data_IF_054481679724
#
_entry.id   IF_054481679724
#
_cell.length_a   1.000
_cell.length_b   1.000
_cell.length_c   1.000
_cell.angle_alpha   90.00
_cell.angle_beta   90.00
_cell.angle_gamma   90.00
#
_symmetry.space_group_name_H-M   'P 1'
#
loop_
_entity.id
_entity.type
_entity.pdbx_description
1 polymer ?
2 non-polymer ?
3 non-polymer ?
4 non-polymer ?
5 water ?
#
# COMPACT_ATOMS: atom_id res chain seq x y z
N UNK A 1 6.98 4.53 -13.77
CA UNK A 1 5.55 4.27 -13.82
C UNK A 1 4.80 5.43 -14.46
N UNK A 2 3.74 5.13 -15.21
CA UNK A 2 2.99 6.19 -15.91
C UNK A 2 2.18 7.02 -14.93
N UNK A 3 1.70 8.20 -15.36
CA UNK A 3 0.88 9.02 -14.46
C UNK A 3 -0.35 8.28 -13.95
N UNK A 4 -0.92 7.37 -14.75
CA UNK A 4 -2.08 6.62 -14.29
C UNK A 4 -1.75 5.86 -13.01
N UNK A 5 -0.55 5.29 -12.91
CA UNK A 5 -0.20 4.52 -11.71
C UNK A 5 -0.02 5.45 -10.53
N UNK A 6 0.74 6.55 -10.72
CA UNK A 6 0.97 7.46 -9.61
C UNK A 6 -0.32 8.12 -9.14
N UNK A 7 -1.28 8.33 -10.05
CA UNK A 7 -2.52 8.99 -9.65
C UNK A 7 -3.38 8.11 -8.74
N UNK A 8 -3.08 6.81 -8.66
CA UNK A 8 -3.80 5.94 -7.75
C UNK A 8 -3.38 6.14 -6.30
N UNK A 9 -2.25 6.81 -6.07
CA UNK A 9 -1.73 7.01 -4.73
C UNK A 9 -2.24 8.36 -4.20
N UNK A 10 -2.93 8.32 -3.06
CA UNK A 10 -3.64 9.46 -2.51
C UNK A 10 -3.35 9.55 -1.03
N UNK A 11 -3.18 10.76 -0.52
CA UNK A 11 -2.96 10.93 0.91
C UNK A 11 -4.14 10.37 1.69
N UNK A 12 -3.86 9.80 2.87
CA UNK A 12 -4.90 9.13 3.63
C UNK A 12 -4.47 9.13 5.09
N UNK A 13 -5.17 9.89 5.92
CA UNK A 13 -4.75 10.04 7.30
C UNK A 13 -3.30 10.47 7.39
N UNK A 14 -2.53 9.76 8.19
CA UNK A 14 -1.13 10.08 8.40
C UNK A 14 -0.23 9.45 7.34
N UNK A 15 -0.82 8.86 6.30
CA UNK A 15 -0.02 8.28 5.25
C UNK A 15 -0.73 8.36 3.93
N UNK A 16 -0.81 7.22 3.26
CA UNK A 16 -1.23 7.14 1.87
C UNK A 16 -2.06 5.88 1.68
N UNK A 17 -2.78 5.83 0.57
CA UNK A 17 -3.42 4.61 0.13
C UNK A 17 -3.40 4.53 -1.38
N UNK A 18 -3.88 3.41 -1.92
CA UNK A 18 -3.70 3.09 -3.34
C UNK A 18 -4.99 2.51 -3.91
N UNK A 19 -5.49 3.12 -4.99
CA UNK A 19 -6.66 2.59 -5.71
C UNK A 19 -6.24 1.39 -6.55
N UNK A 20 -6.64 0.20 -6.12
CA UNK A 20 -6.38 -1.02 -6.90
C UNK A 20 -7.33 -1.09 -8.08
N UNK A 21 -8.56 -0.64 -7.89
CA UNK A 21 -9.61 -0.71 -8.89
C UNK A 21 -10.56 0.43 -8.59
N UNK A 22 -11.57 0.65 -9.44
CA UNK A 22 -12.44 1.83 -9.22
C UNK A 22 -13.08 1.88 -7.83
N UNK A 23 -13.29 0.73 -7.19
CA UNK A 23 -14.01 0.68 -5.92
C UNK A 23 -13.17 0.18 -4.76
N UNK A 24 -11.90 -0.15 -4.98
CA UNK A 24 -11.07 -0.81 -3.96
C UNK A 24 -9.84 0.04 -3.69
N UNK A 25 -9.68 0.44 -2.43
CA UNK A 25 -8.58 1.27 -1.93
C UNK A 25 -7.87 0.47 -0.86
N UNK A 26 -6.55 0.38 -0.94
CA UNK A 26 -5.79 -0.34 0.07
C UNK A 26 -4.85 0.63 0.77
N UNK A 27 -4.54 0.32 2.03
CA UNK A 27 -3.67 1.17 2.82
C UNK A 27 -3.13 0.32 3.96
N UNK A 28 -2.27 0.93 4.77
CA UNK A 28 -1.78 0.26 5.97
C UNK A 28 -2.71 0.60 7.14
N UNK A 29 -3.10 -0.43 7.89
CA UNK A 29 -4.17 -0.27 8.88
C UNK A 29 -3.90 0.89 9.83
N UNK A 30 -2.67 0.98 10.35
CA UNK A 30 -2.39 1.98 11.40
C UNK A 30 -2.48 3.40 10.88
N UNK A 31 -2.59 3.58 9.56
CA UNK A 31 -2.68 4.90 8.97
C UNK A 31 -4.10 5.44 8.97
N UNK A 32 -5.10 4.57 9.09
CA UNK A 32 -6.49 4.97 8.86
C UNK A 32 -6.91 5.97 9.93
N UNK A 33 -7.50 7.11 9.54
CA UNK A 33 -7.95 8.08 10.53
C UNK A 33 -8.98 7.47 11.48
N UNK A 34 -8.74 7.61 12.77
CA UNK A 34 -9.75 7.20 13.74
C UNK A 34 -10.79 8.29 13.88
N UNK A 35 -12.02 7.88 14.18
CA UNK A 35 -13.15 8.79 14.31
C UNK A 35 -13.36 9.63 13.04
N UNK A 36 -13.07 9.07 11.87
CA UNK A 36 -13.50 9.70 10.63
C UNK A 36 -14.95 9.31 10.36
N UNK A 37 -15.71 10.25 9.81
CA UNK A 37 -17.11 9.97 9.51
C UNK A 37 -17.31 9.49 8.07
N UNK A 38 -16.42 9.88 7.17
CA UNK A 38 -16.55 9.55 5.76
C UNK A 38 -15.16 9.43 5.16
N UNK A 39 -15.02 8.60 4.14
CA UNK A 39 -13.84 8.56 3.31
C UNK A 39 -14.28 8.86 1.89
N UNK A 40 -13.59 9.79 1.24
CA UNK A 40 -13.88 10.16 -0.15
C UNK A 40 -15.37 10.51 -0.31
N UNK A 41 -15.93 11.12 0.73
CA UNK A 41 -17.31 11.55 0.73
C UNK A 41 -18.33 10.45 0.98
N UNK A 42 -17.89 9.25 1.32
CA UNK A 42 -18.79 8.11 1.55
C UNK A 42 -18.85 7.85 3.05
N UNK A 43 -20.04 7.84 3.66
CA UNK A 43 -20.13 7.52 5.09
C UNK A 43 -19.51 6.17 5.40
N UNK A 44 -18.81 6.11 6.53
CA UNK A 44 -17.94 4.97 6.79
C UNK A 44 -18.74 3.67 6.90
N UNK A 45 -19.98 3.74 7.39
CA UNK A 45 -20.82 2.56 7.51
C UNK A 45 -21.13 1.90 6.17
N UNK A 46 -21.06 2.64 5.07
CA UNK A 46 -21.33 2.08 3.75
C UNK A 46 -20.11 1.42 3.13
N UNK A 47 -18.93 1.57 3.74
CA UNK A 47 -17.69 1.02 3.20
C UNK A 47 -17.43 -0.31 3.87
N UNK A 48 -17.02 -1.30 3.08
CA UNK A 48 -16.59 -2.59 3.59
C UNK A 48 -15.09 -2.52 3.86
N UNK A 49 -14.73 -2.50 5.13
CA UNK A 49 -13.35 -2.35 5.57
C UNK A 49 -12.91 -3.68 6.15
N UNK A 50 -11.87 -4.28 5.56
CA UNK A 50 -11.35 -5.55 6.02
C UNK A 50 -9.88 -5.39 6.35
N UNK A 51 -9.52 -5.69 7.59
CA UNK A 51 -8.14 -5.55 8.05
C UNK A 51 -7.53 -6.94 8.16
N UNK A 52 -6.32 -7.09 7.62
CA UNK A 52 -5.53 -8.30 7.77
C UNK A 52 -4.20 -7.86 8.35
N UNK A 53 -4.11 -7.82 9.67
CA UNK A 53 -2.96 -7.22 10.30
C UNK A 53 -2.87 -5.78 9.85
N UNK A 54 -1.73 -5.41 9.27
CA UNK A 54 -1.53 -4.04 8.83
C UNK A 54 -1.90 -3.82 7.38
N UNK A 55 -2.47 -4.82 6.71
CA UNK A 55 -3.00 -4.64 5.37
C UNK A 55 -4.50 -4.40 5.47
N UNK A 56 -4.97 -3.28 4.91
CA UNK A 56 -6.38 -2.92 4.99
C UNK A 56 -6.95 -2.65 3.60
N UNK A 57 -8.09 -3.30 3.30
CA UNK A 57 -8.87 -3.07 2.09
C UNK A 57 -10.10 -2.25 2.43
N UNK A 58 -10.40 -1.24 1.62
CA UNK A 58 -11.62 -0.46 1.75
C UNK A 58 -12.38 -0.59 0.44
N UNK A 59 -13.56 -1.21 0.49
CA UNK A 59 -14.37 -1.46 -0.70
C UNK A 59 -15.58 -0.54 -0.64
N UNK A 60 -15.67 0.33 -1.59
CA UNK A 60 -16.67 1.39 -1.62
C UNK A 60 -17.94 0.91 -2.32
N UNK A 61 -19.10 1.44 -1.93
CA UNK A 61 -20.37 0.90 -2.44
C UNK A 61 -20.61 1.23 -3.90
N UNK A 62 -20.06 2.33 -4.40
CA UNK A 62 -20.12 2.71 -5.80
C UNK A 62 -18.72 3.02 -6.28
N UNK A 63 -18.43 2.84 -7.57
CA UNK A 63 -17.09 3.16 -8.07
C UNK A 63 -16.74 4.62 -7.80
N UNK A 64 -15.53 4.83 -7.28
CA UNK A 64 -15.01 6.16 -7.03
C UNK A 64 -14.03 6.60 -8.11
N UNK A 65 -13.15 5.71 -8.56
CA UNK A 65 -12.15 6.03 -9.57
C UNK A 65 -12.49 5.28 -10.86
N UNK A 66 -13.52 5.76 -11.56
CA UNK A 66 -13.96 5.11 -12.79
C UNK A 66 -12.90 5.19 -13.89
N UNK A 67 -11.87 6.01 -13.71
CA UNK A 67 -10.83 6.17 -14.72
C UNK A 67 -9.81 5.04 -14.68
N UNK A 68 -9.73 4.27 -13.60
CA UNK A 68 -8.65 3.29 -13.45
C UNK A 68 -9.16 1.91 -13.79
N UNK A 69 -8.27 1.11 -14.37
CA UNK A 69 -8.49 -0.30 -14.57
C UNK A 69 -8.17 -1.07 -13.29
N UNK A 70 -8.77 -2.24 -13.15
CA UNK A 70 -8.48 -3.09 -12.01
C UNK A 70 -7.09 -3.69 -12.15
N UNK A 71 -6.25 -3.51 -11.14
CA UNK A 71 -4.90 -4.05 -11.17
C UNK A 71 -4.86 -5.38 -10.43
N UNK A 72 -3.91 -6.24 -10.82
CA UNK A 72 -3.69 -7.51 -10.13
C UNK A 72 -3.12 -7.24 -8.74
N UNK A 73 -3.78 -7.79 -7.71
CA UNK A 73 -3.30 -7.71 -6.34
C UNK A 73 -2.93 -9.10 -5.86
N UNK A 74 -1.69 -9.28 -5.41
CA UNK A 74 -1.23 -10.58 -4.94
C UNK A 74 -0.56 -10.45 -3.57
N UNK A 75 -0.38 -11.58 -2.90
CA UNK A 75 0.14 -11.60 -1.54
C UNK A 75 1.66 -11.66 -1.60
N UNK A 76 2.29 -10.50 -1.73
CA UNK A 76 3.72 -10.43 -1.86
C UNK A 76 4.17 -10.78 -3.27
N UNK A 77 5.49 -10.84 -3.43
CA UNK A 77 6.12 -11.21 -4.69
C UNK A 77 7.01 -12.43 -4.47
N UNK A 78 7.32 -13.17 -5.54
CA UNK A 78 8.32 -14.24 -5.41
C UNK A 78 9.61 -13.70 -4.80
N UNK A 79 10.23 -14.50 -3.94
CA UNK A 79 11.46 -14.06 -3.31
C UNK A 79 12.49 -13.69 -4.37
N UNK A 80 13.20 -12.58 -4.14
CA UNK A 80 14.18 -12.08 -5.08
C UNK A 80 13.65 -11.05 -6.06
N UNK A 81 12.33 -10.91 -6.18
CA UNK A 81 11.76 -9.89 -7.04
C UNK A 81 12.18 -8.51 -6.54
N UNK A 82 12.65 -7.66 -7.46
CA UNK A 82 12.93 -6.26 -7.12
C UNK A 82 11.66 -5.46 -7.40
N UNK A 83 10.93 -5.13 -6.35
CA UNK A 83 9.72 -4.35 -6.50
C UNK A 83 10.05 -2.86 -6.43
N UNK A 84 9.09 -2.03 -6.82
CA UNK A 84 9.22 -0.59 -6.66
C UNK A 84 8.27 -0.16 -5.56
N UNK A 85 8.80 0.50 -4.54
CA UNK A 85 7.99 1.16 -3.52
C UNK A 85 7.68 2.56 -4.03
N UNK A 86 6.40 2.83 -4.33
CA UNK A 86 6.04 4.09 -4.96
C UNK A 86 5.72 5.11 -3.88
N UNK A 87 6.74 5.83 -3.42
CA UNK A 87 6.56 6.82 -2.36
C UNK A 87 6.09 8.13 -2.96
N UNK A 88 5.00 8.69 -2.44
CA UNK A 88 4.63 10.08 -2.64
C UNK A 88 4.91 10.88 -1.39
N UNK A 89 5.37 12.10 -1.55
CA UNK A 89 5.60 12.99 -0.41
C UNK A 89 4.59 14.13 -0.39
N UNK A 90 4.32 14.72 0.77
CA UNK A 90 3.31 15.80 0.86
C UNK A 90 3.63 17.02 0.03
N UNK A 91 4.89 17.19 -0.37
CA UNK A 91 5.28 18.24 -1.31
C UNK A 91 4.84 17.94 -2.73
N UNK A 92 4.39 16.72 -2.98
CA UNK A 92 4.10 16.25 -4.32
C UNK A 92 5.22 15.43 -4.94
N UNK A 93 6.42 15.46 -4.37
CA UNK A 93 7.55 14.78 -4.99
C UNK A 93 7.32 13.27 -5.04
N UNK A 94 7.65 12.68 -6.17
CA UNK A 94 7.55 11.24 -6.38
C UNK A 94 8.91 10.63 -6.10
N UNK A 95 8.93 9.57 -5.30
CA UNK A 95 10.18 8.93 -4.91
C UNK A 95 10.08 7.42 -5.04
N UNK A 96 10.13 6.91 -6.26
CA UNK A 96 10.19 5.45 -6.42
C UNK A 96 11.48 4.90 -5.83
N UNK A 97 11.35 3.83 -5.04
CA UNK A 97 12.49 3.19 -4.39
C UNK A 97 12.51 1.71 -4.75
N UNK A 98 13.65 1.22 -5.21
CA UNK A 98 13.79 -0.19 -5.52
C UNK A 98 14.00 -0.99 -4.24
N UNK A 99 13.31 -2.13 -4.12
CA UNK A 99 13.47 -2.97 -2.95
C UNK A 99 13.45 -4.43 -3.38
N UNK A 100 14.50 -5.17 -3.04
CA UNK A 100 14.50 -6.60 -3.33
C UNK A 100 13.70 -7.31 -2.25
N UNK A 101 12.66 -8.00 -2.65
CA UNK A 101 11.75 -8.60 -1.69
C UNK A 101 12.31 -9.94 -1.21
N UNK A 102 12.17 -10.18 0.08
CA UNK A 102 12.73 -11.38 0.69
C UNK A 102 11.67 -12.27 1.30
N UNK A 103 11.88 -12.75 2.53
CA UNK A 103 11.01 -13.79 3.05
C UNK A 103 9.69 -13.20 3.53
N UNK A 104 8.63 -14.00 3.38
CA UNK A 104 7.34 -13.70 3.99
C UNK A 104 7.36 -14.15 5.45
N UNK A 105 6.71 -13.38 6.32
CA UNK A 105 6.65 -13.76 7.72
C UNK A 105 5.48 -13.04 8.39
N UNK A 106 5.19 -13.46 9.61
CA UNK A 106 4.29 -12.75 10.49
C UNK A 106 5.06 -12.45 11.78
N UNK A 107 5.21 -11.17 12.11
CA UNK A 107 5.97 -10.79 13.28
C UNK A 107 5.32 -9.60 13.96
N UNK A 108 5.65 -9.42 15.23
CA UNK A 108 5.16 -8.27 15.98
C UNK A 108 6.09 -7.09 15.78
N UNK A 109 5.49 -5.92 15.54
CA UNK A 109 6.21 -4.66 15.43
C UNK A 109 5.51 -3.68 16.36
N UNK A 110 6.24 -3.18 17.35
CA UNK A 110 5.68 -2.27 18.35
C UNK A 110 4.36 -2.80 18.90
N UNK A 111 4.36 -4.09 19.22
CA UNK A 111 3.21 -4.73 19.86
C UNK A 111 2.09 -5.15 18.93
N UNK A 112 2.24 -4.97 17.63
CA UNK A 112 1.18 -5.25 16.67
C UNK A 112 1.59 -6.39 15.75
N UNK A 113 0.65 -7.29 15.45
CA UNK A 113 0.93 -8.43 14.59
C UNK A 113 0.90 -7.98 13.14
N UNK A 114 2.01 -8.17 12.43
CA UNK A 114 2.14 -7.74 11.04
C UNK A 114 2.49 -8.94 10.19
N UNK A 115 1.59 -9.30 9.26
CA UNK A 115 1.90 -10.27 8.22
C UNK A 115 2.31 -9.54 6.96
N UNK A 116 3.42 -9.96 6.38
CA UNK A 116 3.88 -9.31 5.18
C UNK A 116 5.14 -9.92 4.66
N UNK A 117 5.88 -9.12 3.90
CA UNK A 117 7.11 -9.58 3.28
C UNK A 117 8.18 -8.53 3.50
N UNK A 118 9.36 -8.95 3.95
CA UNK A 118 10.40 -7.98 4.18
C UNK A 118 11.14 -7.73 2.89
N UNK A 119 11.69 -6.54 2.77
CA UNK A 119 12.47 -6.18 1.62
C UNK A 119 13.71 -5.42 2.06
N UNK A 120 14.61 -5.23 1.10
CA UNK A 120 15.86 -4.53 1.33
C UNK A 120 15.98 -3.44 0.29
N UNK A 121 16.08 -2.20 0.74
CA UNK A 121 16.25 -1.08 -0.18
C UNK A 121 17.58 -1.17 -0.88
N UNK A 122 17.61 -0.75 -2.14
CA UNK A 122 18.81 -0.88 -2.95
C UNK A 122 19.45 0.49 -3.14
N UNK A 132 17.42 9.60 1.33
CA UNK A 132 16.99 8.77 0.20
C UNK A 132 16.26 7.50 0.65
N UNK A 133 15.71 7.51 1.86
CA UNK A 133 15.02 6.36 2.40
C UNK A 133 13.54 6.63 2.68
N UNK A 134 12.90 5.76 3.46
CA UNK A 134 11.50 5.96 3.84
C UNK A 134 11.42 6.68 5.18
N UNK A 135 10.32 7.40 5.39
CA UNK A 135 10.13 8.28 6.54
C UNK A 135 8.77 8.02 7.18
N UNK A 136 8.51 8.58 8.38
CA UNK A 136 7.27 8.23 9.09
C UNK A 136 5.99 8.55 8.35
N UNK A 137 5.99 9.47 7.40
CA UNK A 137 4.76 9.75 6.69
C UNK A 137 4.50 8.88 5.47
N UNK A 138 5.34 7.87 5.21
CA UNK A 138 5.28 7.11 3.97
C UNK A 138 4.41 5.86 4.03
N UNK A 139 3.81 5.53 5.17
CA UNK A 139 3.11 4.26 5.25
C UNK A 139 1.84 4.27 4.41
N UNK A 140 1.49 3.10 3.87
CA UNK A 140 0.37 2.97 2.96
C UNK A 140 0.74 3.06 1.48
N UNK A 141 1.94 3.54 1.17
CA UNK A 141 2.35 3.57 -0.23
C UNK A 141 2.54 2.14 -0.76
N UNK A 142 2.24 1.91 -2.04
CA UNK A 142 2.20 0.54 -2.56
C UNK A 142 3.56 0.03 -3.02
N UNK A 143 3.70 -1.29 -2.96
CA UNK A 143 4.80 -2.02 -3.59
C UNK A 143 4.26 -2.65 -4.86
N UNK A 144 4.95 -2.41 -5.98
CA UNK A 144 4.49 -2.93 -7.27
C UNK A 144 5.68 -3.50 -8.02
N UNK A 145 5.39 -4.43 -8.92
CA UNK A 145 6.42 -4.86 -9.86
C UNK A 145 5.75 -5.25 -11.18
N UNK A 146 6.58 -5.35 -12.22
CA UNK A 146 6.12 -5.63 -13.57
C UNK A 146 6.33 -7.11 -13.83
N UNK A 147 5.25 -7.81 -14.16
CA UNK A 147 5.33 -9.22 -14.50
C UNK A 147 4.88 -9.36 -15.94
N UNK A 148 5.85 -9.54 -16.84
CA UNK A 148 5.52 -9.52 -18.24
C UNK A 148 5.03 -8.14 -18.62
N UNK A 149 3.80 -8.07 -19.12
CA UNK A 149 3.17 -6.81 -19.48
C UNK A 149 2.18 -6.31 -18.43
N UNK A 150 2.07 -6.99 -17.29
CA UNK A 150 1.12 -6.64 -16.24
C UNK A 150 1.85 -6.04 -15.04
N UNK A 151 1.34 -4.93 -14.53
CA UNK A 151 1.74 -4.44 -13.23
C UNK A 151 1.00 -5.22 -12.14
N UNK A 152 1.72 -5.59 -11.09
CA UNK A 152 1.17 -6.34 -9.97
C UNK A 152 1.45 -5.56 -8.69
N UNK A 153 0.42 -5.30 -7.91
CA UNK A 153 0.61 -4.67 -6.59
C UNK A 153 0.62 -5.78 -5.54
N UNK A 154 1.58 -5.71 -4.62
CA UNK A 154 1.84 -6.81 -3.71
C UNK A 154 1.63 -6.47 -2.26
N UNK A 155 1.40 -5.21 -1.90
CA UNK A 155 1.22 -4.85 -0.50
C UNK A 155 1.45 -3.37 -0.28
N UNK A 156 1.48 -2.99 1.01
CA UNK A 156 1.57 -1.58 1.39
C UNK A 156 2.69 -1.38 2.41
N UNK A 157 3.31 -0.21 2.35
CA UNK A 157 4.45 0.06 3.23
C UNK A 157 4.00 0.24 4.67
N UNK A 158 4.67 -0.44 5.60
CA UNK A 158 4.23 -0.40 7.00
C UNK A 158 5.34 -0.10 7.99
N UNK A 159 6.59 -0.42 7.66
CA UNK A 159 7.66 -0.28 8.66
C UNK A 159 9.02 -0.32 7.97
N UNK A 160 10.03 0.25 8.65
CA UNK A 160 11.40 0.23 8.11
C UNK A 160 12.41 0.46 9.22
N UNK A 161 13.60 -0.11 9.02
CA UNK A 161 14.72 0.03 9.93
C UNK A 161 15.97 0.45 9.15
N UNK A 162 16.91 1.07 9.85
CA UNK A 162 18.16 1.46 9.22
C UNK A 162 19.11 0.29 9.19
N UNK A 165 18.87 -1.92 5.76
CA UNK A 165 17.94 -1.23 4.89
C UNK A 165 16.63 -1.97 4.73
N UNK A 166 16.11 -2.48 5.86
CA UNK A 166 14.93 -3.32 5.85
C UNK A 166 13.65 -2.51 5.75
N UNK A 167 12.76 -2.91 4.85
CA UNK A 167 11.42 -2.34 4.76
C UNK A 167 10.43 -3.49 4.85
N UNK A 168 9.24 -3.20 5.36
CA UNK A 168 8.22 -4.22 5.57
C UNK A 168 7.00 -3.85 4.75
N UNK A 169 6.63 -4.74 3.83
CA UNK A 169 5.46 -4.61 2.97
C UNK A 169 4.36 -5.48 3.58
N UNK A 170 3.33 -4.87 4.13
CA UNK A 170 2.22 -5.66 4.67
C UNK A 170 1.40 -6.25 3.52
N UNK A 171 1.02 -7.51 3.66
CA UNK A 171 0.33 -8.22 2.59
C UNK A 171 -1.02 -8.75 3.07
N UNK A 172 -1.88 -9.08 2.11
CA UNK A 172 -3.20 -9.58 2.43
C UNK A 172 -3.10 -11.01 2.98
N UNK A 173 -4.03 -11.36 3.85
CA UNK A 173 -4.00 -12.65 4.52
C UNK A 173 -4.80 -13.72 3.83
#
# INVERSE_FOLDING_TARGET
APPSIWSRIVNFGSGWGFWVSPSLFITSTHVIPQSAKEFFGVPIKQIQIHKSGEFCRLRFPKPIRTDVTGMILEEGAPEGTVATLLIKRPTGELMPLAARMGTHATMKIQGRTVGGQMGMLLTGSNAKSMDLGTTPGDCGCPYIYKRGNDYVVIGVHTAAARGGNTVICATQGSEGEATLE
#
